data_IF_603352489429
#
_entry.id   IF_603352489429
#
_cell.length_a   1.000
_cell.length_b   1.000
_cell.length_c   1.000
_cell.angle_alpha   90.00
_cell.angle_beta   90.00
_cell.angle_gamma   90.00
#
_symmetry.space_group_name_H-M   'P 1'
#
loop_
_entity.id
_entity.type
_entity.pdbx_description
1 polymer ?
#
# COMPACT_ATOMS: atom_id res chain seq x y z
N UNK A 1 1.33 10.12 -22.52
CA UNK A 1 0.36 9.26 -23.15
C UNK A 1 1.40 7.61 -22.89
N UNK A 2 1.23 6.50 -22.09
CA UNK A 2 1.84 5.44 -21.81
C UNK A 2 1.35 4.65 -23.36
N UNK A 3 2.43 4.51 -24.37
CA UNK A 3 2.27 3.73 -25.25
C UNK A 3 2.09 2.49 -25.22
N UNK A 4 0.49 2.16 -24.89
CA UNK A 4 0.91 0.86 -25.58
C UNK A 4 0.47 0.09 -26.41
N UNK A 5 0.81 -1.09 -26.84
CA UNK A 5 0.66 -1.87 -28.28
C UNK A 5 -0.68 -1.96 -28.91
N UNK A 6 -0.88 -2.10 -30.02
CA UNK A 6 -2.43 -2.28 -30.63
C UNK A 6 -2.83 -3.65 -29.93
N UNK A 7 -1.74 -4.32 -29.83
CA UNK A 7 -2.19 -5.97 -29.62
C UNK A 7 -2.33 -6.24 -27.68
N UNK A 8 -3.37 -5.76 -27.78
CA UNK A 8 -3.54 -6.36 -25.98
C UNK A 8 -4.03 -7.52 -25.87
N UNK A 9 -4.03 -8.59 -26.13
CA UNK A 9 -4.43 -10.14 -25.75
C UNK A 9 -2.82 -10.67 -25.69
N UNK A 10 -2.04 -10.36 -26.55
CA UNK A 10 -0.76 -11.53 -26.55
C UNK A 10 -0.05 -11.18 -24.92
N UNK A 11 -0.35 -12.73 -24.37
CA UNK A 11 0.88 -12.91 -23.16
C UNK A 11 1.87 -13.12 -23.13
N UNK A 12 2.74 -12.49 -22.10
CA UNK A 12 3.95 -12.94 -22.04
C UNK A 12 4.36 -14.51 -22.01
N UNK A 13 5.12 -15.22 -22.70
CA UNK A 13 5.94 -16.39 -22.88
C UNK A 13 6.99 -16.37 -21.80
N UNK A 14 7.28 -17.66 -20.85
CA UNK A 14 8.40 -18.16 -20.20
C UNK A 14 8.07 -16.92 -18.79
N UNK A 15 7.16 -17.39 -18.57
CA UNK A 15 7.08 -15.92 -17.02
C UNK A 15 7.36 -17.24 -15.53
N UNK A 16 8.26 -16.88 -15.07
CA UNK A 16 8.82 -17.10 -14.08
C UNK A 16 7.96 -17.47 -12.55
N UNK A 17 7.08 -18.30 -12.15
CA UNK A 17 6.40 -19.32 -11.36
C UNK A 17 6.79 -18.72 -9.94
N UNK A 18 8.45 -18.40 -9.86
CA UNK A 18 8.91 -18.06 -8.30
C UNK A 18 8.52 -16.99 -8.20
N UNK A 19 7.58 -16.47 -7.74
CA UNK A 19 7.09 -14.92 -7.20
C UNK A 19 7.73 -14.14 -6.53
N UNK A 20 8.10 -14.50 -5.75
CA UNK A 20 9.54 -14.10 -4.95
C UNK A 20 10.84 -13.86 -5.61
N UNK A 21 11.04 -14.58 -6.66
CA UNK A 21 12.30 -13.74 -7.65
C UNK A 21 12.24 -13.23 -8.12
N UNK A 22 10.67 -12.26 -8.41
CA UNK A 22 10.38 -11.49 -9.18
C UNK A 22 9.96 -10.38 -8.72
N UNK A 23 9.81 -9.94 -7.81
CA UNK A 23 9.26 -8.91 -7.06
C UNK A 23 10.02 -7.39 -6.82
N UNK A 24 10.80 -7.19 -7.53
CA UNK A 24 11.54 -6.14 -7.74
C UNK A 24 11.94 -5.17 -6.14
N UNK A 25 11.82 -4.12 -6.02
CA UNK A 25 11.51 -3.61 -4.65
C UNK A 25 10.78 -3.92 -3.74
N UNK A 26 9.69 -4.46 -4.08
CA UNK A 26 9.00 -5.28 -3.19
C UNK A 26 9.39 -6.75 -2.45
N UNK A 27 10.39 -6.89 -2.47
CA UNK A 27 10.92 -8.31 -2.49
C UNK A 27 11.28 -8.17 -1.10
N UNK A 28 12.07 -7.20 -0.55
CA UNK A 28 11.95 -7.10 1.06
C UNK A 28 10.98 -7.11 2.40
N UNK A 29 9.91 -6.27 1.63
CA UNK A 29 8.94 -6.74 2.51
C UNK A 29 8.02 -7.71 2.25
N UNK A 30 8.44 -9.00 1.72
CA UNK A 30 7.56 -10.40 1.88
C UNK A 30 7.84 -10.53 3.25
N UNK A 31 6.97 -11.75 3.61
CA UNK A 31 7.04 -11.92 5.24
C UNK A 31 5.91 -11.27 6.02
N UNK A 32 6.05 -11.61 7.37
CA UNK A 32 5.07 -11.34 8.63
C UNK A 32 5.91 -10.30 8.99
N UNK A 33 5.31 -9.38 9.72
CA UNK A 33 5.95 -7.96 10.06
C UNK A 33 5.37 -7.45 11.57
N UNK A 34 5.85 -6.81 12.42
CA UNK A 34 5.57 -6.28 13.54
C UNK A 34 6.09 -4.94 13.43
N UNK A 35 4.68 -3.62 14.05
CA UNK A 35 5.33 -2.07 14.35
C UNK A 35 5.08 -2.10 15.91
N UNK A 36 5.75 -1.24 16.88
CA UNK A 36 5.36 -1.08 18.22
C UNK A 36 5.41 -0.31 18.54
N UNK A 37 5.70 1.02 17.13
CA UNK A 37 6.14 2.39 17.61
C UNK A 37 5.17 3.33 16.95
N UNK A 38 4.14 2.72 16.27
CA UNK A 38 3.40 3.85 14.93
C UNK A 38 3.15 4.97 15.53
N UNK A 39 2.83 5.77 15.12
CA UNK A 39 2.39 7.21 15.55
C UNK A 39 1.31 7.76 14.48
N UNK A 40 0.16 7.91 14.63
CA UNK A 40 -1.32 8.97 13.87
C UNK A 40 -1.40 9.98 14.28
N UNK A 41 -1.55 11.17 13.29
CA UNK A 41 -1.86 12.24 13.86
C UNK A 41 -3.25 12.08 12.89
N UNK A 42 -3.98 12.35 13.85
CA UNK A 42 -5.64 12.29 13.43
C UNK A 42 -6.45 13.64 13.75
N UNK A 43 -7.53 14.43 12.38
CA UNK A 43 -8.44 15.12 13.46
C UNK A 43 -9.69 14.71 14.56
N UNK A 44 -9.48 16.15 15.45
CA UNK A 44 -10.93 16.33 16.46
C UNK A 44 -11.49 17.65 16.29
N UNK A 45 -12.29 17.72 16.63
CA UNK A 45 -12.88 19.05 16.51
C UNK A 45 -12.33 19.95 17.61
N UNK A 46 -11.52 19.52 18.63
CA UNK A 46 -10.70 20.79 19.32
C UNK A 46 -9.06 20.72 18.69
N UNK A 47 -9.10 20.22 17.30
CA UNK A 47 -7.72 20.21 16.89
C UNK A 47 -6.50 18.64 17.25
N UNK A 48 -5.92 18.74 16.22
CA UNK A 48 -5.40 17.63 15.82
C UNK A 48 -4.68 16.46 17.47
N UNK A 49 -4.62 15.39 16.99
CA UNK A 49 -4.21 14.53 18.47
C UNK A 49 -3.51 13.76 17.64
N UNK A 50 -2.14 13.23 18.41
CA UNK A 50 -1.36 12.08 18.39
C UNK A 50 -1.94 11.11 18.92
N UNK A 51 -1.76 9.68 18.63
CA UNK A 51 -1.80 8.64 19.16
C UNK A 51 -1.20 7.29 18.63
N UNK A 52 -0.61 6.58 20.04
CA UNK A 52 0.47 5.64 19.24
C UNK A 52 -0.26 4.53 18.60
N UNK A 53 0.41 3.52 18.39
CA UNK A 53 -0.78 2.24 17.86
C UNK A 53 0.72 1.28 17.61
N UNK A 54 0.10 -0.12 17.80
CA UNK A 54 0.77 -1.40 17.11
C UNK A 54 0.48 -2.02 16.44
N UNK A 55 0.97 -2.22 15.02
CA UNK A 55 0.68 -2.39 13.81
C UNK A 55 1.43 -4.47 13.21
N UNK A 56 0.30 -5.43 13.34
CA UNK A 56 0.59 -6.11 12.68
C UNK A 56 0.48 -6.38 10.92
N UNK A 57 1.19 -7.08 9.89
CA UNK A 57 1.25 -6.55 8.35
C UNK A 57 1.41 -8.47 8.00
N UNK A 58 0.84 -9.00 7.01
CA UNK A 58 1.20 -10.11 6.67
C UNK A 58 1.42 -9.74 5.04
N UNK A 59 2.49 -9.70 4.16
CA UNK A 59 2.85 -9.42 2.96
C UNK A 59 3.48 -11.11 2.25
N UNK A 60 2.01 -11.43 1.78
CA UNK A 60 2.49 -13.21 1.28
C UNK A 60 2.71 -12.83 -0.33
N UNK A 61 3.24 -13.87 -1.18
CA UNK A 61 3.26 -13.67 -2.76
C UNK A 61 2.36 -14.01 -3.27
N UNK A 62 1.63 -13.48 -4.64
CA UNK A 62 0.78 -14.18 -5.55
C UNK A 62 0.84 -14.68 -6.40
N UNK A 63 0.38 -15.90 -7.44
CA UNK A 63 1.10 -16.33 -8.42
C UNK A 63 1.20 -15.02 -9.56
N UNK A 64 1.75 -14.82 -10.73
CA UNK A 64 2.42 -13.55 -11.17
C UNK A 64 0.65 -13.53 -12.22
N UNK A 65 0.75 -12.66 -12.35
CA UNK A 65 -0.49 -11.61 -12.93
C UNK A 65 -0.84 -11.26 -14.49
N UNK A 66 -1.32 -12.01 -14.95
CA UNK A 66 -1.60 -11.68 -16.40
C UNK A 66 -2.73 -10.78 -16.96
N UNK A 67 -2.40 -9.39 -18.16
CA UNK A 67 -3.63 -8.55 -18.23
C UNK A 67 -2.93 -8.58 -19.98
N UNK A 68 -3.39 -9.00 -20.48
CA UNK A 68 -2.71 -9.53 -21.73
C UNK A 68 -1.28 -9.37 -21.79
N UNK A 69 -0.52 -8.11 -22.76
CA UNK A 69 0.76 -7.83 -22.95
C UNK A 69 1.58 -7.63 -21.07
N UNK A 70 0.60 -7.37 -19.67
CA UNK A 70 1.18 -6.64 -18.82
C UNK A 70 1.17 -7.68 -18.01
N UNK A 71 2.43 -8.29 -17.49
CA UNK A 71 2.62 -9.37 -16.32
C UNK A 71 3.14 -8.12 -15.16
N UNK A 72 2.22 -8.65 -14.06
CA UNK A 72 2.93 -8.12 -12.59
C UNK A 72 3.11 -9.17 -11.19
N UNK A 73 4.21 -9.25 -10.24
CA UNK A 73 4.40 -9.94 -9.32
C UNK A 73 3.71 -8.89 -8.57
N UNK A 74 3.52 -9.88 -6.86
CA UNK A 74 3.43 -8.84 -6.28
C UNK A 74 3.20 -9.59 -4.48
N UNK A 75 2.79 -8.90 -3.75
CA UNK A 75 2.09 -9.53 -2.23
C UNK A 75 0.71 -8.74 -2.29
N UNK A 76 0.12 -10.16 -1.69
CA UNK A 76 -1.39 -10.04 -1.07
C UNK A 76 -1.16 -9.73 0.39
N UNK A 77 -1.72 -8.69 1.19
CA UNK A 77 -1.44 -8.14 2.45
C UNK A 77 -3.07 -7.64 3.20
N UNK A 78 -2.47 -7.95 4.30
CA UNK A 78 -3.67 -7.57 5.53
C UNK A 78 -2.71 -6.93 6.77
N UNK A 79 -3.74 -6.25 6.94
CA UNK A 79 -2.80 -5.07 8.44
C UNK A 79 -3.63 -5.15 9.26
N UNK A 80 -3.62 -5.21 10.49
CA UNK A 80 -4.08 -4.95 11.31
C UNK A 80 -3.69 -4.19 12.71
N UNK A 81 -4.23 -3.51 12.96
CA UNK A 81 -3.65 -1.85 14.33
C UNK A 81 -4.30 -2.07 15.26
N UNK A 82 -3.73 -1.91 15.91
CA UNK A 82 -4.44 -1.86 18.08
C UNK A 82 -4.13 -0.59 18.55
N UNK A 83 -4.83 -0.34 19.51
CA UNK A 83 -3.63 0.61 20.74
C UNK A 83 -2.97 -0.24 21.46
N UNK A 84 -1.53 0.23 21.91
CA UNK A 84 -0.90 -0.27 22.87
C UNK A 84 -1.49 -0.87 24.57
N UNK A 85 -1.54 -2.07 24.30
CA UNK A 85 -2.01 -2.60 25.06
C UNK A 85 -3.85 -3.29 25.00
N UNK A 86 -4.51 -2.36 24.18
CA UNK A 86 -5.79 -2.75 24.08
C UNK A 86 -5.82 -4.08 22.57
N UNK A 87 -7.36 -4.71 22.88
CA UNK A 87 -7.92 -5.93 21.83
C UNK A 87 -8.43 -5.22 20.49
N UNK A 88 -9.02 -4.00 20.83
CA UNK A 88 -10.22 -3.40 19.66
C UNK A 88 -9.64 -3.11 18.67
N UNK A 89 -9.60 -3.63 17.99
CA UNK A 89 -9.38 -2.69 15.87
C UNK A 89 -9.57 -1.40 15.76
N UNK A 90 -8.50 -1.02 15.91
CA UNK A 90 -8.06 0.28 15.62
C UNK A 90 -8.27 0.99 13.86
N UNK A 91 -7.49 0.32 13.15
CA UNK A 91 -7.38 0.26 12.20
C UNK A 91 -7.34 -1.46 11.35
N UNK A 92 -7.87 -1.65 10.22
CA UNK A 92 -7.96 -2.75 9.46
C UNK A 92 -7.58 -2.13 8.05
N UNK A 93 -6.39 -3.01 7.02
CA UNK A 93 -6.65 -2.73 5.68
C UNK A 93 -6.10 -3.89 5.00
N UNK A 94 -6.70 -4.36 3.78
CA UNK A 94 -6.01 -5.35 2.94
C UNK A 94 -6.34 -5.01 1.43
N UNK A 95 -5.36 -5.63 0.59
CA UNK A 95 -5.17 -5.16 -0.56
C UNK A 95 -4.23 -5.94 -1.14
N UNK A 96 -3.44 -5.17 -2.71
CA UNK A 96 -2.04 -5.95 -3.09
C UNK A 96 -1.23 -4.69 -2.81
N UNK A 97 0.36 -5.26 -3.05
CA UNK A 97 1.65 -4.36 -3.74
C UNK A 97 2.30 -5.05 -5.01
N UNK A 98 1.96 -4.18 -5.97
CA UNK A 98 2.04 -5.30 -7.18
C UNK A 98 3.36 -4.33 -8.04
N UNK A 99 4.18 -5.23 -8.72
CA UNK A 99 5.24 -4.50 -9.30
C UNK A 99 5.05 -5.18 -10.59
N UNK A 100 5.25 -4.12 -11.81
CA UNK A 100 5.34 -4.11 -13.22
C UNK A 100 6.87 -4.35 -13.36
N UNK A 101 7.66 -5.42 -14.39
CA UNK A 101 8.98 -5.35 -14.19
C UNK A 101 9.68 -4.44 -15.25
N UNK A 102 8.37 -4.33 -16.59
CA UNK A 102 7.96 -3.68 -18.37
C UNK A 102 8.26 -2.25 -17.61
N UNK A 103 7.73 -1.56 -16.52
CA UNK A 103 7.77 0.01 -16.91
C UNK A 103 8.69 0.33 -15.63
N UNK A 104 8.51 -0.33 -14.60
CA UNK A 104 8.90 0.18 -13.38
C UNK A 104 7.85 0.49 -12.20
N UNK A 105 6.98 -0.17 -13.05
CA UNK A 105 5.76 0.64 -12.03
C UNK A 105 5.35 -0.03 -10.50
N UNK A 106 5.34 0.37 -9.56
CA UNK A 106 5.19 -0.17 -8.10
C UNK A 106 3.13 0.32 -7.94
N UNK A 107 2.15 -0.48 -7.78
CA UNK A 107 1.04 -0.15 -7.46
C UNK A 107 0.68 -0.92 -5.58
N UNK A 108 -0.17 0.11 -5.22
CA UNK A 108 -0.67 -0.25 -3.75
C UNK A 108 -1.60 0.05 -4.04
N UNK A 109 -2.96 -1.57 -3.80
CA UNK A 109 -4.61 -1.23 -3.82
C UNK A 109 -4.49 -1.19 -2.35
N UNK A 110 -5.43 -0.40 -1.78
CA UNK A 110 -6.06 -0.93 -0.55
C UNK A 110 -7.40 -0.52 -0.40
N UNK A 111 -7.86 -1.17 0.89
CA UNK A 111 -9.45 -1.15 0.90
C UNK A 111 -9.51 -1.41 2.59
N UNK A 112 -10.65 -0.26 3.25
CA UNK A 112 -10.92 -0.25 4.79
C UNK A 112 -12.12 -0.52 5.40
N UNK A 113 -12.39 -1.15 6.05
CA UNK A 113 -13.59 -1.55 6.46
C UNK A 113 -14.82 -0.30 7.00
N UNK A 114 -14.23 1.24 6.13
CA UNK A 114 -15.00 2.25 6.28
C UNK A 114 -16.04 2.80 5.04
N UNK A 115 -15.71 1.51 3.81
CA UNK A 115 -16.04 1.79 3.02
C UNK A 115 -15.41 2.89 1.73
N UNK A 116 -13.84 2.65 1.79
CA UNK A 116 -12.81 3.72 1.37
C UNK A 116 -12.04 2.84 0.65
N UNK A 117 -11.86 3.21 -0.49
CA UNK A 117 -10.14 2.29 -1.58
C UNK A 117 -10.04 2.97 -2.11
N UNK A 118 -8.26 3.03 -2.07
CA UNK A 118 -7.63 3.83 -3.13
C UNK A 118 -6.80 2.93 -3.56
N UNK A 119 -6.15 3.24 -5.06
CA UNK A 119 -5.26 2.90 -5.87
C UNK A 119 -3.88 3.68 -6.00
N UNK A 120 -2.85 3.58 -5.11
CA UNK A 120 -1.16 4.10 -5.58
C UNK A 120 -0.51 4.04 -6.44
N UNK A 121 -0.03 4.81 -6.87
CA UNK A 121 1.13 3.87 -7.92
C UNK A 121 2.54 5.23 -7.61
N UNK A 122 3.62 5.04 -8.33
CA UNK A 122 4.86 5.36 -8.57
C UNK A 122 5.77 4.73 -9.07
N UNK A 123 6.75 4.97 -9.41
CA UNK A 123 8.12 4.40 -9.78
C UNK A 123 9.25 4.06 -9.61
N UNK A 124 9.96 3.00 -9.46
CA UNK A 124 10.99 2.42 -8.93
C UNK A 124 11.88 2.05 -9.77
N UNK A 125 13.30 1.68 -9.45
CA UNK A 125 14.32 0.31 -10.06
C UNK A 125 13.93 -0.92 -8.83
N UNK A 126 14.05 -2.04 -9.74
CA UNK A 126 14.07 -3.78 -9.23
C UNK A 126 15.06 -3.18 -8.05
N UNK A 127 15.78 -2.28 -7.59
CA UNK A 127 16.93 -2.28 -6.45
C UNK A 127 16.59 -1.37 -5.52
N UNK A 128 15.61 -0.39 -6.15
CA UNK A 128 15.62 0.58 -4.88
C UNK A 128 15.60 0.50 -3.51
N UNK A 129 15.73 1.16 -2.61
CA UNK A 129 16.12 1.37 -1.21
C UNK A 129 14.88 2.07 -0.80
N UNK A 130 14.09 2.69 -1.38
CA UNK A 130 13.16 3.60 -1.03
C UNK A 130 12.02 3.88 -2.11
N UNK A 131 10.61 3.84 -2.18
CA UNK A 131 10.11 4.07 -3.53
C UNK A 131 8.52 5.35 -2.77
N UNK A 132 8.18 5.82 -3.45
CA UNK A 132 7.08 7.14 -2.91
C UNK A 132 5.63 6.90 -4.11
N UNK A 133 4.84 6.25 -3.87
CA UNK A 133 3.32 5.83 -4.29
C UNK A 133 2.28 7.25 -3.78
N UNK A 134 1.68 7.46 -5.29
CA UNK A 134 0.19 8.59 -4.92
C UNK A 134 -0.72 7.89 -5.81
N UNK A 135 -2.09 8.45 -4.59
CA UNK A 135 -3.29 8.43 -5.45
C UNK A 135 -4.22 10.00 -5.19
N UNK A 136 -4.70 10.12 -6.40
CA UNK A 136 -6.07 10.77 -6.95
C UNK A 136 -7.36 10.98 -6.65
N UNK A 137 -7.81 11.58 -5.86
CA UNK A 137 -9.48 11.73 -6.17
C UNK A 137 -9.80 12.14 -7.20
N UNK A 138 -10.69 11.47 -8.27
CA UNK A 138 -11.46 11.59 -9.29
C UNK A 138 -10.73 11.26 -10.66
N UNK A 139 -9.49 10.72 -10.29
CA UNK A 139 -8.81 9.81 -11.46
C UNK A 139 -9.39 8.25 -12.05
N UNK A 140 -9.31 8.52 -13.15
CA UNK A 140 -9.53 6.84 -13.52
C UNK A 140 -8.65 5.74 -13.27
N UNK A 141 -7.42 6.32 -13.25
CA UNK A 141 -6.22 5.59 -12.91
C UNK A 141 -5.87 6.40 -11.18
N UNK A 142 -4.97 5.20 -10.48
CA UNK A 142 -4.27 5.84 -9.12
C UNK A 142 -5.54 7.06 -8.35
N UNK A 143 -6.58 5.83 -8.74
CA UNK A 143 -7.62 6.93 -7.94
C UNK A 143 -8.31 6.45 -6.65
N UNK A 144 -8.92 7.26 -6.04
CA UNK A 144 -9.81 7.07 -4.95
C UNK A 144 -11.15 7.21 -4.71
N UNK A 145 -11.46 6.11 -3.85
CA UNK A 145 -13.46 6.16 -4.28
C UNK A 145 -13.92 5.84 -2.68
N UNK A 146 -14.97 6.47 -2.47
CA UNK A 146 -15.31 6.50 -0.99
C UNK A 146 -17.19 6.47 -0.75
N UNK A 147 -17.42 6.04 0.38
CA UNK A 147 -19.24 6.39 0.76
C UNK A 147 -19.52 7.60 0.59
N UNK A 148 -20.82 7.95 0.32
CA UNK A 148 -21.55 9.03 0.33
C UNK A 148 -20.82 9.87 1.47
N UNK A 149 -21.03 9.50 2.48
CA UNK A 149 -20.56 10.33 3.81
C UNK A 149 -19.13 10.60 3.79
N UNK A 150 -18.11 9.81 3.82
CA UNK A 150 -16.71 10.09 3.76
C UNK A 150 -16.45 10.81 2.68
N UNK A 151 -17.17 10.84 1.17
CA UNK A 151 -17.41 12.15 0.63
C UNK A 151 -17.70 13.18 0.82
N UNK A 152 -18.69 13.60 1.71
CA UNK A 152 -19.82 14.37 2.58
C UNK A 152 -18.37 15.08 3.40
N UNK A 153 -18.05 14.24 4.44
CA UNK A 153 -18.00 14.70 5.76
C UNK A 153 -16.07 14.93 5.54
N UNK A 154 -15.65 13.91 5.30
CA UNK A 154 -13.93 13.42 5.34
C UNK A 154 -13.58 12.83 4.39
N UNK A 155 -13.57 13.94 3.45
CA UNK A 155 -12.84 13.78 1.97
C UNK A 155 -12.00 13.24 1.74
N UNK A 156 -11.54 12.17 1.48
CA UNK A 156 -9.77 11.84 1.07
C UNK A 156 -9.67 12.56 -0.58
N UNK A 157 -8.90 13.17 -0.84
CA UNK A 157 -8.52 13.92 -1.44
C UNK A 157 -7.08 13.67 -2.55
N UNK A 158 -6.05 13.15 -1.69
CA UNK A 158 -4.85 12.25 -1.59
C UNK A 158 -4.26 11.69 -0.75
N UNK A 159 -3.99 10.73 -1.25
CA UNK A 159 -3.33 9.84 -0.42
C UNK A 159 -1.57 9.34 -0.76
N UNK A 160 -0.46 9.43 0.03
CA UNK A 160 0.70 8.90 -0.27
C UNK A 160 1.37 8.13 0.42
N UNK A 161 1.94 7.41 0.51
CA UNK A 161 2.70 6.39 1.04
C UNK A 161 4.44 6.41 0.59
N UNK A 162 5.32 6.93 1.34
CA UNK A 162 6.85 6.70 0.57
C UNK A 162 7.15 5.26 2.30
N UNK A 163 7.90 4.24 1.40
CA UNK A 163 8.32 3.26 1.99
C UNK A 163 10.20 3.44 1.49
N UNK A 164 11.15 3.11 2.61
CA UNK A 164 11.73 2.86 2.85
C UNK A 164 12.96 1.72 3.61
N UNK A 165 13.88 0.99 3.03
CA UNK A 165 14.20 -0.18 3.40
C UNK A 165 15.92 0.20 4.35
N UNK A 166 15.96 -0.47 5.53
CA UNK A 166 17.40 -0.27 6.34
C UNK A 166 18.08 -1.16 6.10
N UNK A 167 19.47 -1.40 6.07
CA UNK A 167 20.36 -2.24 6.62
C UNK A 167 19.81 -3.01 7.70
N UNK A 168 19.65 -3.04 8.41
CA UNK A 168 19.00 -4.21 9.85
C UNK A 168 18.13 -5.39 9.38
N UNK A 169 17.58 -4.73 8.02
CA UNK A 169 16.38 -5.80 7.76
C UNK A 169 15.41 -5.19 7.80
N UNK A 170 15.07 -4.49 8.41
CA UNK A 170 13.63 -3.46 8.50
C UNK A 170 13.21 -2.55 7.80
N UNK A 171 12.06 -2.19 7.47
CA UNK A 171 11.71 -1.19 6.30
C UNK A 171 10.46 -0.39 7.14
N UNK A 172 10.48 0.95 6.85
CA UNK A 172 9.32 1.87 7.66
C UNK A 172 8.60 2.59 6.22
N UNK A 173 7.28 3.04 6.89
CA UNK A 173 6.57 3.97 5.65
C UNK A 173 6.58 5.17 6.77
N UNK A 174 6.10 6.14 6.21
CA UNK A 174 5.39 7.47 5.82
C UNK A 174 4.06 7.53 5.16
N UNK A 175 2.93 7.82 5.94
CA UNK A 175 2.16 8.14 4.73
C UNK A 175 1.43 9.40 5.36
N UNK A 176 0.50 9.90 4.64
CA UNK A 176 0.20 11.37 4.06
C UNK A 176 -1.33 11.33 3.84
N UNK A 177 -2.62 11.23 4.23
CA UNK A 177 -3.67 11.12 3.94
C UNK A 177 -4.38 12.47 4.35
N UNK A 178 -4.51 13.17 2.79
CA UNK A 178 -4.92 14.64 2.99
C UNK A 178 -6.69 14.32 2.43
N UNK A 179 -7.09 14.88 3.44
CA UNK A 179 -8.84 15.26 3.65
C UNK A 179 -9.22 16.36 3.72
N UNK A 180 -10.30 16.64 3.01
CA UNK A 180 -11.43 18.02 2.97
C UNK A 180 -12.38 17.69 3.58
N UNK A 181 -12.36 18.33 5.04
CA UNK A 181 -13.23 17.75 6.41
C UNK A 181 -14.22 19.11 5.90
N UNK A 182 -15.69 18.61 6.12
CA UNK A 182 -16.87 19.20 6.18
C UNK A 182 -16.35 20.09 6.68
N UNK A 183 -16.59 21.86 6.92
CA UNK A 183 -16.44 22.88 7.73
C UNK A 183 -15.37 23.47 8.32
N UNK A 184 -13.84 22.86 7.59
CA UNK A 184 -12.72 23.48 7.99
C UNK A 184 -12.58 24.01 6.10
N UNK A 185 -12.15 25.11 6.73
CA UNK A 185 -11.22 25.38 5.28
C UNK A 185 -9.84 25.37 4.52
N UNK A 186 -9.01 24.72 5.08
CA UNK A 186 -7.57 24.20 5.18
C UNK A 186 -7.87 22.60 5.00
N UNK A 187 -7.04 21.90 3.95
CA UNK A 187 -7.14 20.15 4.17
C UNK A 187 -6.35 19.96 5.24
N UNK A 188 -7.00 18.62 5.94
CA UNK A 188 -6.39 18.07 6.93
C UNK A 188 -5.09 17.28 6.39
N UNK A 189 -3.80 17.25 7.06
CA UNK A 189 -2.67 16.06 7.25
C UNK A 189 -2.91 15.20 7.58
N UNK A 190 -3.72 13.89 7.63
CA UNK A 190 -3.36 12.62 8.39
C UNK A 190 -2.23 11.73 8.15
N UNK A 191 -1.62 11.74 8.88
CA UNK A 191 0.01 11.73 8.84
C UNK A 191 -0.37 9.85 9.55
N UNK A 192 0.75 9.16 9.13
CA UNK A 192 0.69 7.83 9.81
C UNK A 192 2.68 7.30 9.69
N UNK A 193 3.16 6.72 10.43
CA UNK A 193 4.70 6.48 10.21
C UNK A 193 4.68 5.21 11.11
N UNK A 194 5.79 4.16 10.90
CA UNK A 194 5.90 2.88 11.47
C UNK A 194 7.23 2.56 11.21
N UNK A 195 8.06 1.02 11.96
CA UNK A 195 9.33 0.25 11.41
C UNK A 195 8.80 -0.52 12.01
N UNK A 196 8.97 -1.92 10.64
CA UNK A 196 8.50 -2.63 10.97
C UNK A 196 9.47 -3.56 10.92
N UNK A 197 9.22 -4.57 12.45
CA UNK A 197 10.48 -5.56 12.15
C UNK A 197 9.99 -7.08 11.82
N UNK A 198 10.88 -7.89 10.96
CA UNK A 198 9.89 -9.44 10.96
C UNK A 198 9.91 -10.39 11.58
N UNK A 199 8.91 -10.90 11.65
CA UNK A 199 8.20 -11.82 12.77
C UNK A 199 8.41 -13.37 12.19
N UNK A 200 8.10 -13.83 10.49
CA UNK A 200 7.76 -14.72 10.21
C UNK A 200 8.48 -14.42 8.67
N UNK A 201 8.89 -15.95 7.94
CA UNK A 201 9.36 -15.32 6.43
C UNK A 201 7.70 -15.24 5.78
N UNK A 202 7.91 -15.62 4.56
CA UNK A 202 6.32 -15.35 3.64
C UNK A 202 6.45 -17.06 3.11
N UNK A 203 5.88 -17.76 2.92
CA UNK A 203 5.64 -18.85 1.75
C UNK A 203 5.61 -18.61 0.69
N UNK A 204 6.21 -19.69 0.11
CA UNK A 204 5.92 -19.68 -1.91
C UNK A 204 4.75 -19.37 -2.22
N UNK A 205 4.46 -18.77 -3.13
CA UNK A 205 3.18 -18.33 -4.33
C UNK A 205 2.58 -19.85 -4.51
N UNK A 206 1.04 -20.37 -4.56
CA UNK A 206 0.58 -21.37 -5.09
C UNK A 206 1.44 -22.43 -6.10
N UNK A 207 1.69 -21.96 -7.14
CA UNK A 207 2.67 -21.97 -8.09
C UNK A 207 3.62 -22.92 -7.88
N UNK A 208 4.12 -21.83 -6.92
CA UNK A 208 5.84 -22.34 -6.13
C UNK A 208 5.95 -23.07 -5.41
N UNK A 209 4.76 -24.16 -4.81
CA UNK A 209 4.61 -24.63 -3.67
C UNK A 209 4.70 -26.12 -3.98
#
# INVERSE_FOLDING_TARGET
MDHFGEDIYTEPSEIDVHTLDNLGPLRRMAGIWEGQRGLDVKPKADGPRKQAYVERIELQPIDPVINGPQLLYGLRYATHITKPGLVKTYHEQVGYWLWEPATGTVVHTLTIPRGMTAMASGQATADALSFELAATQGLDTWGICSTPFLLHAFKTVEFRIKVSFNDDGTWSYEEDTVLAIHGQAEPFHHTDKNLLRKVAEPTPNPLAR
#
